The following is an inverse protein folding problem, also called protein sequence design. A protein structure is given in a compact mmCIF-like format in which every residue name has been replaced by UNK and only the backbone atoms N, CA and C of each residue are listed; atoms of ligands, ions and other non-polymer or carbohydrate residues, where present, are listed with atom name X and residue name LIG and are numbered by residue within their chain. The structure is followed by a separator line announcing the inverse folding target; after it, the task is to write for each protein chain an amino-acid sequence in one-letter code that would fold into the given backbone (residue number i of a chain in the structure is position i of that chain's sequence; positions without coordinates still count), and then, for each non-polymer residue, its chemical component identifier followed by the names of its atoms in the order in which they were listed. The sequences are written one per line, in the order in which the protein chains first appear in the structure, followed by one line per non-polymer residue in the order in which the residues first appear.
data_IF_309440369181
#
_entry.id   IF_309440369181
#
_cell.length_a   1.000
_cell.length_b   1.000
_cell.length_c   1.000
_cell.angle_alpha   90.00
_cell.angle_beta   90.00
_cell.angle_gamma   90.00
#
_symmetry.space_group_name_H-M   'P 1'
#
loop_
_entity.id
_entity.type
_entity.pdbx_description
1 polymer ?
#
# COMPACT_ATOMS: atom_id res chain seq x y z
N UNK A 1 7.81 -11.68 -3.40
CA UNK A 1 7.54 -10.94 -2.25
C UNK A 1 7.13 -11.23 -1.23
N UNK A 2 8.06 -10.86 -0.22
CA UNK A 2 7.12 -10.92 1.11
C UNK A 2 6.39 -9.93 1.61
N UNK A 3 5.59 -9.01 1.47
CA UNK A 3 5.27 -7.88 2.18
C UNK A 3 3.61 -7.83 2.95
N UNK A 4 3.83 -7.20 4.18
CA UNK A 4 2.45 -7.48 5.09
C UNK A 4 1.92 -5.93 5.49
N UNK A 5 0.71 -5.78 5.55
CA UNK A 5 -0.07 -4.96 5.71
C UNK A 5 -0.86 -4.93 7.15
N UNK A 6 -0.56 -4.06 8.00
CA UNK A 6 -1.49 -4.25 9.01
C UNK A 6 -2.97 -4.12 9.12
N UNK A 7 -3.87 -4.09 10.33
CA UNK A 7 -4.67 -4.21 10.14
C UNK A 7 -5.24 -2.54 10.75
N UNK A 8 -4.54 -1.59 11.13
CA UNK A 8 -4.78 -0.58 11.16
C UNK A 8 -4.42 0.03 9.95
N UNK A 9 -3.48 0.05 9.23
CA UNK A 9 -3.18 0.70 7.51
C UNK A 9 -4.17 0.14 6.91
N UNK A 10 -4.58 -0.85 6.75
CA UNK A 10 -5.91 -1.25 6.13
C UNK A 10 -7.11 -0.40 6.35
N UNK A 11 -7.53 -0.48 7.94
CA UNK A 11 -8.78 0.44 7.95
C UNK A 11 -8.44 1.64 7.82
N UNK A 12 -7.72 2.44 8.08
CA UNK A 12 -7.06 3.57 7.45
C UNK A 12 -7.56 3.86 6.31
N UNK A 13 -6.40 3.61 5.08
CA UNK A 13 -7.17 3.08 3.69
C UNK A 13 -8.79 3.06 3.35
N UNK A 14 -9.33 2.29 4.18
CA UNK A 14 -10.53 1.88 3.78
C UNK A 14 -11.23 2.88 4.07
N UNK A 15 -11.09 3.87 4.80
CA UNK A 15 -11.38 4.97 5.28
C UNK A 15 -11.15 6.25 4.64
N UNK A 16 -10.13 6.34 4.39
CA UNK A 16 -9.81 7.31 3.03
C UNK A 16 -10.11 7.64 2.11
N UNK A 17 -10.19 6.51 1.47
CA UNK A 17 -10.65 5.87 -0.22
C UNK A 17 -11.84 4.79 -0.21
N UNK A 18 -12.63 5.95 -0.80
CA UNK A 18 -13.55 5.09 -1.86
C UNK A 18 -13.55 4.57 -2.79
N UNK A 19 -13.30 3.37 -2.37
CA UNK A 19 -13.21 2.32 -3.73
C UNK A 19 -14.51 2.06 -4.52
N UNK A 20 -13.95 2.27 -6.13
CA UNK A 20 -14.92 1.35 -6.26
C UNK A 20 -14.82 -0.05 -6.98
N UNK A 21 -15.47 -0.63 -7.83
CA UNK A 21 -15.45 -1.95 -8.28
C UNK A 21 -14.15 -2.05 -9.16
N UNK A 22 -13.19 -2.95 -9.46
CA UNK A 22 -11.85 -3.04 -9.76
C UNK A 22 -10.85 -1.82 -9.39
N UNK A 23 -10.97 -1.14 -8.44
CA UNK A 23 -10.20 0.30 -8.11
C UNK A 23 -9.95 -0.58 -6.83
N UNK A 24 -8.11 -0.22 -6.58
CA UNK A 24 -7.49 -0.83 -5.38
C UNK A 24 -6.69 0.27 -4.96
N UNK A 25 -5.61 0.02 -3.92
CA UNK A 25 -4.94 1.00 -3.55
C UNK A 25 -3.50 0.64 -3.96
N UNK A 26 -3.01 1.70 -4.32
CA UNK A 26 -1.39 1.24 -5.32
C UNK A 26 -0.32 2.18 -4.45
N UNK A 27 0.56 0.93 -4.17
CA UNK A 27 1.94 1.44 -3.56
C UNK A 27 2.76 1.32 -3.98
N UNK A 28 3.58 2.26 -4.57
CA UNK A 28 4.55 2.98 -5.42
C UNK A 28 5.73 3.69 -4.75
N UNK A 29 6.97 3.62 -5.46
CA UNK A 29 8.10 4.24 -5.15
C UNK A 29 7.85 5.95 -5.39
N UNK A 30 7.68 7.12 -4.67
CA UNK A 30 8.40 8.43 -5.26
C UNK A 30 9.82 8.46 -4.65
N UNK A 31 10.39 9.25 -5.83
CA UNK A 31 11.46 9.34 -5.94
C UNK A 31 11.73 10.90 -5.63
N UNK A 32 12.59 11.83 -4.89
CA UNK A 32 13.22 13.05 -4.49
C UNK A 32 14.21 13.20 -3.79
N UNK A 33 14.67 13.56 -2.63
CA UNK A 33 16.00 13.57 -2.01
C UNK A 33 15.99 12.03 -0.88
N UNK A 34 15.22 11.42 -1.94
CA UNK A 34 15.44 9.97 -1.24
C UNK A 34 14.52 9.27 -1.64
N UNK A 35 14.33 7.92 -1.14
CA UNK A 35 12.64 7.42 -2.00
C UNK A 35 11.27 7.02 -0.75
N UNK A 36 10.59 7.30 -1.38
CA UNK A 36 9.51 7.36 -0.12
C UNK A 36 8.22 6.66 -0.54
N UNK A 37 7.41 6.22 0.54
CA UNK A 37 5.75 5.61 0.09
C UNK A 37 5.44 6.48 -0.55
N UNK A 38 4.74 6.05 -1.71
CA UNK A 38 3.39 6.87 -2.69
C UNK A 38 2.78 6.04 -2.65
N UNK A 39 1.38 6.72 -2.86
CA UNK A 39 -0.01 5.84 -2.37
C UNK A 39 -1.13 6.63 -2.78
N UNK A 40 -1.77 5.86 -3.89
CA UNK A 40 -3.01 6.62 -5.11
C UNK A 40 -3.90 5.50 -4.99
N UNK A 41 -4.96 5.76 -6.00
CA UNK A 41 -6.34 4.89 -5.72
C UNK A 41 -6.04 4.71 -7.61
N UNK A 42 -5.94 3.67 -7.82
CA UNK A 42 -5.48 3.11 -8.94
C UNK A 42 -6.71 1.64 -9.64
N UNK A 43 -6.50 1.45 -10.94
CA UNK A 43 -7.45 0.21 -11.31
C UNK A 43 -6.20 -1.02 -11.08
N UNK A 44 -6.86 -1.99 -10.48
CA UNK A 44 -5.77 -3.09 -10.61
C UNK A 44 -5.09 -3.32 -11.37
N UNK A 45 -3.85 -3.92 -11.86
CA UNK A 45 -2.97 -4.42 -12.50
C UNK A 45 -2.63 -6.05 -12.12
N UNK A 46 -3.00 -6.82 -13.92
CA UNK A 46 -3.10 -8.03 -13.41
C UNK A 46 -1.81 -8.55 -12.98
N UNK A 47 -0.50 -7.97 -13.37
CA UNK A 47 0.67 -8.38 -13.62
C UNK A 47 1.50 -7.78 -11.93
N UNK A 48 0.45 -7.62 -11.14
CA UNK A 48 1.63 -7.00 -10.24
C UNK A 48 0.88 -7.54 -8.61
N UNK A 49 1.86 -7.84 -7.59
CA UNK A 49 1.72 -8.55 -6.22
C UNK A 49 0.55 -7.44 -5.45
N UNK A 50 -0.17 -8.26 -5.48
CA UNK A 50 -1.67 -8.18 -4.97
C UNK A 50 -2.13 -8.64 -3.36
N UNK A 51 -2.33 -7.75 -2.65
CA UNK A 51 -3.02 -8.13 -1.66
C UNK A 51 -4.25 -7.82 -1.18
N UNK A 52 -4.69 -8.59 -0.58
CA UNK A 52 -6.16 -8.27 0.31
C UNK A 52 -6.20 -8.19 1.49
N UNK A 53 -6.69 -6.96 2.46
CA UNK A 53 -6.99 -7.14 3.37
C UNK A 53 -8.26 -6.18 4.30
N UNK A 54 -9.08 -6.84 4.73
CA UNK A 54 -10.40 -6.40 5.50
C UNK A 54 -11.20 -5.92 4.29
N UNK A 55 -11.46 -6.91 2.88
CA UNK A 55 -12.18 -6.18 1.88
C UNK A 55 -11.64 -5.32 0.81
N UNK A 56 -10.00 -4.35 1.20
CA UNK A 56 -9.65 -3.56 0.68
C UNK A 56 -8.42 -4.23 -0.35
N UNK A 57 -8.08 -4.26 -1.28
CA UNK A 57 -6.92 -4.93 -2.38
C UNK A 57 -6.08 -3.75 -2.45
N UNK A 58 -4.72 -3.85 -1.97
CA UNK A 58 -3.45 -3.17 -2.62
C UNK A 58 -2.51 -4.18 -3.66
N UNK A 59 -1.53 -3.29 -4.34
CA UNK A 59 -0.96 -3.34 -5.17
C UNK A 59 0.42 -3.29 -5.64
N UNK A 60 1.63 -3.67 -5.79
CA UNK A 60 2.86 -2.80 -5.94
C UNK A 60 3.29 -3.65 -7.49
N UNK A 61 3.46 -2.67 -8.02
CA UNK A 61 3.96 -3.08 -9.42
C UNK A 61 5.51 -3.76 -9.03
N UNK A 62 6.12 -4.58 -10.19
CA UNK A 62 6.92 -4.91 -10.19
C UNK A 62 8.82 -3.96 -9.84
N UNK A 63 8.10 -2.89 -10.59
CA UNK A 63 9.60 -2.10 -10.66
C UNK A 63 9.39 -1.36 -9.25
N UNK A 64 8.24 -1.39 -8.69
CA UNK A 64 8.43 -0.72 -7.21
C UNK A 64 8.87 -1.85 -5.78
N UNK A 65 8.55 -3.45 -6.12
CA UNK A 65 8.67 -3.97 -5.36
C UNK A 65 9.98 -4.17 -4.42
N UNK A 66 11.34 -3.80 -4.46
CA UNK A 66 12.41 -3.74 -4.41
C UNK A 66 12.26 -2.56 -2.91
N UNK A 67 11.58 -1.73 -2.99
CA UNK A 67 11.06 -1.11 -1.81
C UNK A 67 10.35 -2.06 -0.43
N UNK A 68 9.43 -2.77 -0.88
CA UNK A 68 8.89 -3.49 0.05
C UNK A 68 9.16 -4.27 0.19
N UNK A 69 9.72 -5.19 -0.39
CA UNK A 69 10.02 -6.52 -0.14
C UNK A 69 11.06 -7.13 1.14
N UNK A 70 10.21 -7.94 1.84
CA UNK A 70 10.71 -8.02 3.38
C UNK A 70 9.98 -6.90 4.53
N UNK A 71 8.98 -6.39 4.24
CA UNK A 71 8.79 -5.28 4.66
C UNK A 71 7.02 -5.55 5.32
N UNK A 72 6.91 -4.35 6.13
CA UNK A 72 5.84 -4.02 6.93
C UNK A 72 5.22 -2.74 6.39
N UNK A 73 4.10 -2.55 6.47
CA UNK A 73 3.02 -1.08 6.24
C UNK A 73 2.14 -1.57 7.22
N UNK A 74 2.20 -0.44 8.55
CA UNK A 74 1.55 -0.12 9.81
C UNK A 74 1.49 1.53 9.51
N UNK A 75 0.14 1.39 10.37
CA UNK A 75 -0.69 3.03 10.49
C UNK A 75 -0.23 3.37 12.27
N UNK A 76 0.55 4.14 12.57
CA UNK A 76 0.89 4.42 13.84
C UNK A 76 0.21 5.89 14.15
N UNK A 77 -1.31 5.19 15.16
CA UNK A 77 -2.54 5.67 15.50
C UNK A 77 -2.01 6.52 16.56
N UNK A 78 -0.92 6.74 17.63
CA UNK A 78 -0.43 7.74 18.21
C UNK A 78 0.34 9.01 17.36
N UNK A 79 0.73 8.34 16.67
CA UNK A 79 1.68 9.36 15.51
C UNK A 79 1.24 10.13 14.76
N UNK A 80 -0.29 9.49 14.13
CA UNK A 80 -0.86 9.78 13.11
C UNK A 80 -0.08 9.60 11.35
N UNK A 81 0.42 8.58 11.73
CA UNK A 81 2.03 8.49 10.42
C UNK A 81 1.91 6.93 9.54
N UNK A 82 1.80 7.13 8.60
CA UNK A 82 2.27 5.40 7.95
C UNK A 82 3.85 5.29 8.00
N UNK A 83 4.07 3.96 8.82
CA UNK A 83 5.41 3.59 8.87
C UNK A 83 5.83 2.65 8.04
N UNK A 84 6.52 2.32 7.15
CA UNK A 84 7.07 1.26 6.15
C UNK A 84 8.74 0.64 6.96
N UNK A 85 8.28 -0.19 7.32
CA UNK A 85 9.42 -1.02 8.12
C UNK A 85 10.43 -2.51 7.18
#
# INVERSE_FOLDING_TARGET
MLFEISQSAANFYKHEFMLGDHEAVRLFVRGAEGFFLGVEKEMLEEEAYIIEKDGIRFFITENDQWLFDGKKLDFDQLNETMVLS
#
